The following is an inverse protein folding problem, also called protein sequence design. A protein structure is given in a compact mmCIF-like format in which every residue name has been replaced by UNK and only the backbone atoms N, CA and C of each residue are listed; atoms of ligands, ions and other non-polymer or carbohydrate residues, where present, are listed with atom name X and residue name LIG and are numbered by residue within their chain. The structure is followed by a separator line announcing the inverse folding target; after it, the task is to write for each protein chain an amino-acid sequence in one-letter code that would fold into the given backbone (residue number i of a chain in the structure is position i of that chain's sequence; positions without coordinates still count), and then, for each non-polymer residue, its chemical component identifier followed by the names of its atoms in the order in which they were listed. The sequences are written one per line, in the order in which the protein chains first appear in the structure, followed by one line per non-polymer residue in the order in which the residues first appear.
data_IF_802056951516
#
_entry.id   IF_802056951516
#
_cell.length_a   1.000
_cell.length_b   1.000
_cell.length_c   1.000
_cell.angle_alpha   90.00
_cell.angle_beta   90.00
_cell.angle_gamma   90.00
#
_symmetry.space_group_name_H-M   'P 1'
#
loop_
_entity.id
_entity.type
_entity.pdbx_description
1 polymer ?
#
# COMPACT_ATOMS: atom_id res chain seq x y z
N UNK A 1 2.29 -12.50 0.21
CA UNK A 1 2.75 -10.70 -0.07
C UNK A 1 4.20 -11.10 -0.70
N UNK A 2 4.38 -11.02 -2.01
CA UNK A 2 5.94 -10.81 -2.55
C UNK A 2 6.72 -9.99 -2.11
N UNK A 3 7.94 -9.99 -1.65
CA UNK A 3 9.24 -9.20 -1.49
C UNK A 3 9.23 -8.20 -2.25
N UNK A 4 8.70 -8.22 -3.14
CA UNK A 4 8.89 -7.02 -4.24
C UNK A 4 8.22 -5.75 -3.95
N UNK A 5 6.56 -5.98 -2.94
CA UNK A 5 5.97 -4.84 -2.98
C UNK A 5 6.20 -3.98 -1.46
N UNK A 6 7.53 -3.97 -0.60
CA UNK A 6 7.95 -3.42 0.78
C UNK A 6 9.25 -2.94 0.29
N UNK A 7 9.22 -1.66 0.61
CA UNK A 7 10.31 -0.72 0.58
C UNK A 7 10.58 -0.63 2.11
N UNK A 8 11.79 -0.54 2.78
CA UNK A 8 12.75 -0.06 3.84
C UNK A 8 12.90 1.50 3.26
N UNK A 9 12.50 2.44 4.35
CA UNK A 9 13.13 4.11 3.74
C UNK A 9 14.15 4.54 4.57
N UNK A 10 15.12 4.86 3.67
CA UNK A 10 16.33 5.16 4.43
C UNK A 10 16.12 6.30 4.94
N UNK A 11 15.23 7.34 4.72
CA UNK A 11 14.70 8.89 4.93
C UNK A 11 13.59 8.60 5.39
N UNK A 12 13.07 9.76 6.29
CA UNK A 12 11.99 9.85 7.23
C UNK A 12 10.63 10.33 5.25
N UNK A 13 9.75 9.52 5.35
CA UNK A 13 9.16 9.58 3.73
C UNK A 13 7.65 10.24 4.15
N UNK A 14 6.77 10.63 3.66
CA UNK A 14 5.34 10.82 4.26
C UNK A 14 4.61 9.89 2.98
N UNK A 15 3.45 9.13 3.76
CA UNK A 15 2.34 8.73 2.85
C UNK A 15 1.63 9.51 2.23
N UNK A 16 1.86 8.86 0.59
CA UNK A 16 1.17 10.59 -0.38
C UNK A 16 -0.77 10.58 -0.18
N UNK A 17 -1.26 8.88 0.38
CA UNK A 17 -2.34 9.10 0.68
C UNK A 17 -2.70 9.78 2.09
N UNK A 18 -1.99 9.41 2.96
CA UNK A 18 -3.14 9.92 4.33
C UNK A 18 -2.03 11.01 4.76
N UNK A 19 -0.96 11.36 4.46
CA UNK A 19 0.20 12.38 4.83
C UNK A 19 0.87 11.75 5.86
N UNK A 20 0.87 10.68 6.63
CA UNK A 20 1.18 9.81 7.84
C UNK A 20 2.46 10.13 7.24
N UNK A 21 3.40 11.12 8.72
CA UNK A 21 4.71 10.21 8.35
C UNK A 21 5.22 8.90 8.56
N UNK A 22 6.45 8.35 8.15
CA UNK A 22 6.64 7.08 7.99
C UNK A 22 8.22 7.59 8.72
N UNK A 23 8.69 6.98 9.55
CA UNK A 23 10.01 7.26 10.00
C UNK A 23 11.17 6.85 9.06
N UNK A 24 12.69 6.95 9.60
CA UNK A 24 13.76 6.23 8.88
C UNK A 24 14.13 4.39 9.53
N UNK A 25 14.00 3.63 8.61
CA UNK A 25 13.87 2.57 8.77
C UNK A 25 12.28 1.54 8.84
N UNK A 26 11.62 2.63 8.83
CA UNK A 26 9.78 2.32 8.52
C UNK A 26 9.70 1.79 7.12
N UNK A 27 8.30 0.37 7.04
CA UNK A 27 8.11 0.18 5.73
C UNK A 27 7.00 0.83 4.99
N UNK A 28 7.67 1.33 3.89
CA UNK A 28 6.31 1.59 2.78
C UNK A 28 5.54 0.22 1.94
N UNK A 29 4.64 0.37 1.52
CA UNK A 29 3.99 -1.23 0.80
C UNK A 29 3.63 -0.05 -0.56
N UNK A 30 4.11 -0.80 -1.27
CA UNK A 30 3.49 -0.69 -3.19
C UNK A 30 2.00 -0.74 -3.01
N UNK A 31 1.34 0.60 -3.38
CA UNK A 31 -0.12 0.87 -3.45
C UNK A 31 -0.80 0.01 -4.97
N UNK A 32 -1.74 -0.41 -4.31
CA UNK A 32 -2.06 -1.14 -5.61
C UNK A 32 -3.35 -0.45 -6.83
N UNK A 33 -3.70 0.60 -5.96
CA UNK A 33 -4.46 1.64 -6.90
C UNK A 33 -3.63 2.57 -7.29
N UNK A 34 -2.39 3.10 -7.07
CA UNK A 34 -1.02 4.04 -7.66
C UNK A 34 -0.26 3.25 -7.49
N UNK A 35 -0.01 2.87 -9.25
CA UNK A 35 1.34 2.05 -9.38
C UNK A 35 2.54 3.14 -9.82
N UNK A 36 3.58 2.97 -8.70
CA UNK A 36 4.72 3.33 -8.49
C UNK A 36 4.84 4.37 -7.63
N UNK A 37 3.77 4.30 -6.75
CA UNK A 37 3.55 5.01 -5.48
C UNK A 37 3.59 4.10 -4.18
N UNK A 38 4.36 4.36 -3.00
CA UNK A 38 4.44 3.45 -1.59
C UNK A 38 3.42 4.41 -0.71
N UNK A 39 2.88 3.66 -0.74
CA UNK A 39 2.55 4.34 1.11
C UNK A 39 2.50 3.86 2.39
N UNK A 40 2.02 4.02 3.34
CA UNK A 40 2.01 3.47 4.32
C UNK A 40 1.18 2.19 5.11
N UNK A 41 1.70 1.12 5.94
CA UNK A 41 1.20 -0.17 6.19
C UNK A 41 -0.38 -0.23 5.88
N UNK A 42 -0.97 0.92 6.45
CA UNK A 42 -2.22 0.94 6.89
C UNK A 42 -3.20 1.12 5.64
N UNK A 43 -2.69 2.28 5.08
CA UNK A 43 -3.06 2.99 3.86
C UNK A 43 -2.98 1.04 2.63
N UNK A 44 -2.11 0.63 2.93
CA UNK A 44 -1.82 -0.64 1.84
C UNK A 44 -3.08 -1.95 2.38
N UNK A 45 -2.87 -1.84 3.66
CA UNK A 45 -3.77 -3.00 4.17
C UNK A 45 -5.52 -2.44 3.74
N UNK A 46 -5.81 -1.31 3.78
CA UNK A 46 -7.01 -0.79 3.80
C UNK A 46 -7.50 -1.29 2.06
N UNK A 47 -6.33 -0.92 0.94
CA UNK A 47 -6.11 -1.10 -0.14
C UNK A 47 -6.43 -2.47 -0.81
N UNK A 48 -5.54 -3.50 -0.22
CA UNK A 48 -5.65 -4.83 0.12
C UNK A 48 -7.31 -5.47 0.53
N UNK A 49 -7.67 -5.20 1.49
CA UNK A 49 -9.34 -5.24 2.06
C UNK A 49 -10.49 -4.79 0.90
N UNK A 50 -10.03 -3.80 0.96
CA UNK A 50 -11.01 -3.26 -0.42
C UNK A 50 -11.04 -3.96 -1.67
N UNK A 51 -9.99 -4.65 -2.07
CA UNK A 51 -9.74 -5.31 -3.52
C UNK A 51 -10.24 -6.93 -3.06
N UNK A 52 -9.95 -7.38 -1.72
CA UNK A 52 -10.34 -8.46 -1.66
C UNK A 52 -12.40 -8.61 -1.49
N UNK A 53 -12.99 -7.49 -0.80
CA UNK A 53 -13.98 -7.10 -0.64
C UNK A 53 -14.52 -7.31 -2.57
N UNK A 54 -13.79 -6.16 -3.51
CA UNK A 54 -14.32 -6.50 -4.85
C UNK A 54 -14.21 -7.80 -5.51
N UNK A 55 -13.14 -8.47 -5.04
CA UNK A 55 -13.23 -9.85 -5.62
C UNK A 55 -13.89 -11.20 -5.04
N UNK A 56 -14.23 -10.99 -3.65
CA UNK A 56 -15.71 -11.44 -2.78
C UNK A 56 -16.77 -10.93 -3.76
N UNK A 57 -17.29 -9.77 -4.16
CA UNK A 57 -18.39 -9.05 -4.28
C UNK A 57 -18.57 -9.53 -5.63
N UNK A 58 -17.82 -10.47 -6.55
CA UNK A 58 -18.24 -11.15 -7.68
C UNK A 58 -17.87 -10.08 -9.22
N UNK A 59 -17.11 -8.94 -8.67
CA UNK A 59 -16.80 -7.87 -10.03
C UNK A 59 -15.42 -7.93 -10.21
N UNK A 60 -15.18 -9.26 -10.78
CA UNK A 60 -14.00 -9.64 -11.29
C UNK A 60 -14.26 -10.60 -12.89
N UNK A 61 -14.89 -10.22 -13.14
CA UNK A 61 -15.19 -10.99 -14.91
C UNK A 61 -14.05 -10.34 -15.25
N UNK A 62 -13.23 -11.10 -16.37
CA UNK A 62 -14.18 -11.59 -17.92
C UNK A 62 -14.60 -12.03 -17.74
#
# INVERSE_FOLDING_TARGET
MSEADVITIHKKAICPRCGMTVEEGGKMFRSLKMPNKYVCMTCAIMEHEELKKKRKAGLGKP
#
